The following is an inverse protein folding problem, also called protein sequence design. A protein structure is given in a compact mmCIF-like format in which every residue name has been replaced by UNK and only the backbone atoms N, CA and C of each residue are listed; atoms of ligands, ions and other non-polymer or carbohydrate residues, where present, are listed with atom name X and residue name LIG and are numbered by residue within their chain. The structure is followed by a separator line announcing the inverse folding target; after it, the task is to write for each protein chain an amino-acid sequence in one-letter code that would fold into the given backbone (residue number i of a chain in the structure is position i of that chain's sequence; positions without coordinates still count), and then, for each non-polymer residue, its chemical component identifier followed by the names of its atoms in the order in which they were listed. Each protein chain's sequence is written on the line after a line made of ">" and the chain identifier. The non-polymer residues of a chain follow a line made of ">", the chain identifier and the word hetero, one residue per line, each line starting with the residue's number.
data_IF_183243679525
#
_entry.id   IF_183243679525
#
_cell.length_a   1.000
_cell.length_b   1.000
_cell.length_c   1.000
_cell.angle_alpha   90.00
_cell.angle_beta   90.00
_cell.angle_gamma   90.00
#
_symmetry.space_group_name_H-M   'P 1'
#
loop_
_entity.id
_entity.type
_entity.pdbx_description
1 polymer ?
#
# COMPACT_ATOMS: atom_id res chain seq x y z
N UNK A 1 -36.29 -109.48 -13.11
CA UNK A 1 -34.59 -108.81 -12.56
C UNK A 1 -34.05 -107.99 -13.07
N UNK A 2 -34.57 -107.21 -13.80
CA UNK A 2 -33.60 -105.79 -14.35
C UNK A 2 -34.31 -104.81 -13.87
N UNK A 3 -35.49 -104.46 -12.41
CA UNK A 3 -35.46 -103.36 -11.71
C UNK A 3 -34.21 -103.13 -10.47
N UNK A 4 -33.44 -103.97 -10.52
CA UNK A 4 -32.74 -103.83 -9.09
C UNK A 4 -30.99 -103.49 -9.36
N UNK A 5 -30.95 -103.04 -10.65
CA UNK A 5 -29.24 -102.53 -11.28
C UNK A 5 -29.67 -101.09 -11.39
N UNK A 6 -30.67 -100.46 -11.79
CA UNK A 6 -30.73 -98.54 -12.02
C UNK A 6 -30.62 -98.09 -10.86
N UNK A 7 -31.23 -98.64 -9.76
CA UNK A 7 -31.03 -97.40 -8.38
C UNK A 7 -29.42 -97.33 -7.64
N UNK A 8 -28.42 -98.57 -8.02
CA UNK A 8 -27.36 -98.35 -7.40
C UNK A 8 -26.05 -97.51 -8.62
N UNK A 9 -26.57 -96.97 -9.58
CA UNK A 9 -25.98 -96.02 -10.08
C UNK A 9 -26.34 -94.58 -9.76
N UNK A 10 -27.69 -94.35 -9.48
CA UNK A 10 -27.94 -92.85 -8.83
C UNK A 10 -27.59 -92.27 -7.76
N UNK A 11 -27.67 -93.35 -6.61
CA UNK A 11 -26.67 -93.33 -5.46
C UNK A 11 -25.24 -92.97 -5.50
N UNK A 12 -24.72 -93.47 -6.53
CA UNK A 12 -23.18 -93.43 -7.03
C UNK A 12 -22.41 -92.24 -7.49
N UNK A 13 -23.82 -91.39 -8.79
CA UNK A 13 -23.32 -89.99 -8.73
C UNK A 13 -24.15 -89.01 -7.63
N UNK A 14 -24.92 -89.48 -7.24
CA UNK A 14 -25.37 -88.31 -5.67
C UNK A 14 -24.20 -88.32 -4.86
N UNK A 15 -23.35 -89.31 -4.26
CA UNK A 15 -22.45 -89.06 -3.50
C UNK A 15 -21.27 -88.28 -4.50
N UNK A 16 -20.65 -88.67 -5.32
CA UNK A 16 -19.64 -87.86 -6.10
C UNK A 16 -19.88 -86.51 -6.14
N UNK A 17 -21.34 -86.14 -6.37
CA UNK A 17 -21.86 -84.61 -6.56
C UNK A 17 -21.63 -84.16 -4.88
N UNK A 18 -21.69 -84.74 -3.90
CA UNK A 18 -21.86 -84.47 -2.88
C UNK A 18 -20.42 -83.92 -2.18
N UNK A 19 -19.68 -85.12 -2.29
CA UNK A 19 -18.29 -84.60 -2.16
C UNK A 19 -17.92 -83.49 -2.93
N UNK A 20 -18.02 -83.34 -4.37
CA UNK A 20 -17.47 -82.24 -4.69
C UNK A 20 -18.29 -80.94 -4.27
N UNK A 21 -19.36 -81.01 -3.66
CA UNK A 21 -20.11 -80.04 -3.21
C UNK A 21 -19.74 -79.42 -2.18
N UNK A 22 -19.25 -80.37 -1.90
CA UNK A 22 -18.67 -80.41 -0.01
C UNK A 22 -17.11 -79.16 -0.53
N UNK A 23 -16.74 -79.88 -0.92
CA UNK A 23 -14.68 -79.38 -1.42
C UNK A 23 -15.09 -78.29 -2.23
N UNK A 24 -15.87 -77.76 -2.74
CA UNK A 24 -16.02 -76.27 -3.15
C UNK A 24 -16.61 -75.68 -2.10
N UNK A 25 -17.23 -75.60 -1.47
CA UNK A 25 -17.77 -75.03 0.20
C UNK A 25 -16.64 -74.91 1.29
N UNK A 26 -16.07 -75.74 0.83
CA UNK A 26 -15.02 -75.69 2.21
C UNK A 26 -13.84 -74.84 1.34
N UNK A 27 -13.12 -74.75 0.15
CA UNK A 27 -12.57 -74.18 -0.96
C UNK A 27 -12.90 -72.50 -0.49
N UNK A 28 -13.98 -72.10 -0.58
CA UNK A 28 -14.74 -71.00 -0.33
C UNK A 28 -14.78 -70.14 1.09
N UNK A 29 -15.14 -70.99 1.76
CA UNK A 29 -14.52 -70.90 3.30
C UNK A 29 -13.17 -70.73 3.94
N UNK A 30 -12.52 -71.34 3.09
CA UNK A 30 -11.01 -71.26 3.21
C UNK A 30 -10.12 -69.11 2.62
N UNK A 31 -10.98 -69.95 1.64
CA UNK A 31 -11.05 -68.11 0.93
C UNK A 31 -11.51 -66.96 1.19
N UNK A 32 -12.69 -67.07 1.61
CA UNK A 32 -13.06 -66.04 2.65
C UNK A 32 -12.18 -65.59 4.26
N UNK A 33 -11.41 -66.54 4.42
CA UNK A 33 -10.94 -66.59 6.01
C UNK A 33 -9.55 -65.98 5.29
N UNK A 34 -9.48 -66.21 4.32
CA UNK A 34 -7.97 -65.70 4.03
C UNK A 34 -7.89 -64.05 3.37
N UNK A 35 -9.39 -63.91 2.87
CA UNK A 35 -9.15 -62.73 2.62
C UNK A 35 -9.69 -62.05 3.72
N UNK A 36 -10.20 -62.39 4.66
CA UNK A 36 -10.79 -61.66 6.51
C UNK A 36 -9.36 -61.51 7.12
N UNK A 37 -7.99 -62.56 6.90
CA UNK A 37 -6.57 -62.12 7.40
C UNK A 37 -5.97 -60.97 6.53
N UNK A 38 -6.05 -61.27 4.95
CA UNK A 38 -5.79 -60.40 3.87
C UNK A 38 -6.20 -58.69 4.19
N UNK A 39 -7.69 -58.58 4.91
CA UNK A 39 -8.00 -57.51 4.81
C UNK A 39 -7.20 -56.53 5.87
N UNK A 40 -6.80 -55.53 5.58
CA UNK A 40 -5.89 -54.79 7.14
C UNK A 40 -6.57 -54.47 8.21
N UNK A 41 -6.38 -54.74 9.34
CA UNK A 41 -6.81 -54.26 10.39
C UNK A 41 -7.51 -52.86 10.20
N UNK A 42 -8.80 -52.40 10.37
CA UNK A 42 -8.90 -50.84 10.34
C UNK A 42 -7.99 -50.36 11.48
N UNK A 43 -6.88 -49.56 10.29
CA UNK A 43 -6.00 -48.87 11.16
C UNK A 43 -6.85 -48.12 12.21
N UNK A 44 -6.80 -48.01 13.46
CA UNK A 44 -7.55 -46.75 14.19
C UNK A 44 -6.51 -45.27 13.70
N UNK A 45 -7.25 -45.12 12.58
CA UNK A 45 -6.79 -43.86 11.81
C UNK A 45 -8.03 -42.46 13.00
N UNK A 46 -6.92 -41.50 12.83
CA UNK A 46 -7.28 -40.15 13.20
C UNK A 46 -7.35 -39.16 12.29
N UNK A 47 -8.92 -38.88 12.13
CA UNK A 47 -9.13 -38.03 11.04
C UNK A 47 -8.85 -36.45 11.21
N UNK A 48 -7.46 -35.96 10.30
CA UNK A 48 -6.91 -34.19 10.68
C UNK A 48 -8.00 -33.58 9.68
N UNK A 49 -8.63 -32.92 10.14
CA UNK A 49 -9.15 -31.63 9.08
C UNK A 49 -8.73 -29.73 9.20
N UNK A 50 -8.77 -29.56 8.22
CA UNK A 50 -8.34 -27.81 7.94
C UNK A 50 -9.48 -27.45 6.84
N UNK A 51 -9.48 -26.48 7.54
CA UNK A 51 -10.68 -25.73 7.01
C UNK A 51 -10.43 -24.10 7.06
N UNK A 52 -10.79 -23.29 6.16
CA UNK A 52 -11.10 -21.13 6.68
C UNK A 52 -12.71 -21.55 7.15
N UNK A 53 -12.37 -20.97 8.62
CA UNK A 53 -13.85 -20.94 9.32
C UNK A 53 -15.21 -20.69 8.64
N UNK A 54 -15.08 -19.45 7.62
CA UNK A 54 -16.37 -18.78 6.92
C UNK A 54 -16.91 -19.76 5.98
N UNK A 55 -15.86 -20.04 4.94
CA UNK A 55 -15.69 -20.87 3.98
C UNK A 55 -15.87 -22.23 3.75
N UNK A 56 -15.78 -22.68 4.49
CA UNK A 56 -15.32 -24.17 5.06
C UNK A 56 -14.40 -24.21 3.39
N UNK A 57 -13.80 -23.52 2.86
CA UNK A 57 -12.76 -23.78 2.24
C UNK A 57 -11.67 -25.23 2.52
N UNK A 58 -11.74 -25.88 2.43
CA UNK A 58 -10.74 -27.00 2.56
C UNK A 58 -9.17 -26.19 2.00
N UNK A 59 -8.11 -26.25 3.26
CA UNK A 59 -7.32 -26.25 2.72
C UNK A 59 -5.66 -27.43 2.75
N UNK A 60 -4.92 -27.35 2.09
CA UNK A 60 -4.23 -28.24 1.51
C UNK A 60 -2.86 -28.09 1.61
N UNK A 61 -2.22 -28.73 2.77
CA UNK A 61 -0.38 -28.78 2.93
C UNK A 61 -0.03 -30.03 3.17
N UNK A 62 1.30 -29.63 3.60
CA UNK A 62 2.02 -30.43 4.47
C UNK A 62 2.01 -30.25 5.90
N UNK A 63 1.65 -31.45 6.78
CA UNK A 63 0.99 -30.85 8.36
C UNK A 63 2.40 -31.64 8.75
N UNK A 64 2.78 -31.17 9.83
CA UNK A 64 3.79 -31.57 11.16
C UNK A 64 3.16 -31.42 12.34
N UNK A 65 3.83 -32.19 13.48
CA UNK A 65 3.34 -32.44 14.80
C UNK A 65 4.79 -32.14 15.20
N UNK A 66 4.55 -30.71 15.74
CA UNK A 66 6.35 -30.42 16.35
C UNK A 66 7.50 -30.81 14.77
N UNK A 67 8.49 -31.54 15.31
CA UNK A 67 9.16 -31.57 13.98
C UNK A 67 8.77 -32.72 13.20
N UNK A 68 7.79 -33.65 13.76
CA UNK A 68 7.82 -35.25 12.88
C UNK A 68 6.83 -34.64 11.75
N UNK A 69 6.72 -34.74 10.97
CA UNK A 69 5.80 -35.11 9.08
C UNK A 69 5.10 -35.96 9.65
N UNK A 70 3.56 -35.97 9.29
CA UNK A 70 2.61 -36.51 9.31
C UNK A 70 1.99 -36.86 7.95
N UNK A 71 2.00 -35.86 7.53
CA UNK A 71 1.70 -36.08 6.15
C UNK A 71 1.22 -35.05 5.07
N UNK A 72 0.74 -35.72 3.57
CA UNK A 72 -0.21 -34.26 3.52
C UNK A 72 -1.76 -34.59 2.89
N UNK A 73 -2.12 -33.00 3.05
CA UNK A 73 -3.92 -33.22 3.40
C UNK A 73 -4.05 -33.40 1.84
N UNK A 74 -5.08 -33.86 1.52
CA UNK A 74 -6.04 -34.25 0.18
C UNK A 74 -7.88 -33.55 0.71
N UNK A 75 -7.90 -32.16 -0.37
CA UNK A 75 -9.43 -31.64 0.52
C UNK A 75 -9.52 -31.31 1.95
N UNK A 76 -8.35 -31.06 2.30
CA UNK A 76 -8.24 -30.40 3.98
C UNK A 76 -7.86 -31.40 4.75
N UNK A 77 -8.23 -33.00 4.21
CA UNK A 77 -8.10 -34.13 5.19
C UNK A 77 -6.98 -35.15 5.00
N UNK A 78 -6.70 -35.46 6.63
CA UNK A 78 -5.74 -35.95 6.55
C UNK A 78 -5.99 -36.78 7.42
N UNK A 79 -5.17 -38.26 7.10
CA UNK A 79 -5.76 -40.16 8.14
C UNK A 79 -4.12 -39.89 8.92
N UNK A 80 -4.15 -39.84 9.44
CA UNK A 80 -2.87 -40.26 10.69
C UNK A 80 -2.92 -41.42 11.36
N UNK A 81 -1.77 -41.92 11.99
CA UNK A 81 -2.04 -43.54 13.26
C UNK A 81 -2.37 -42.60 13.93
N UNK A 82 -3.58 -42.91 14.60
CA UNK A 82 -3.35 -41.98 16.46
C UNK A 82 -2.05 -42.55 17.28
N UNK A 83 -1.71 -43.74 17.10
CA UNK A 83 -0.45 -44.42 17.77
C UNK A 83 1.17 -43.13 17.51
N UNK A 84 0.71 -42.69 16.47
CA UNK A 84 1.66 -41.22 15.82
C UNK A 84 1.48 -39.96 16.44
N UNK A 85 0.58 -39.78 16.72
CA UNK A 85 -0.11 -38.68 17.42
C UNK A 85 0.06 -38.38 18.94
N UNK A 86 0.10 -36.90 19.54
CA UNK A 86 0.27 -37.03 20.71
C UNK A 86 -0.31 -35.36 20.79
N UNK A 87 -0.34 -35.16 22.32
CA UNK A 87 -0.41 -33.35 22.19
C UNK A 87 0.90 -32.83 21.84
N UNK A 88 0.23 -31.75 21.16
CA UNK A 88 1.29 -30.61 20.47
C UNK A 88 0.77 -29.41 19.62
N UNK A 89 2.20 -29.24 19.22
CA UNK A 89 1.63 -28.15 17.98
C UNK A 89 1.88 -28.59 16.68
N UNK A 90 0.52 -28.76 15.93
CA UNK A 90 -0.22 -29.34 14.31
C UNK A 90 0.38 -27.73 13.83
N UNK A 91 1.38 -27.90 12.57
CA UNK A 91 1.74 -27.49 11.94
C UNK A 91 1.23 -27.59 10.79
N UNK A 92 0.07 -26.50 9.65
CA UNK A 92 -0.02 -27.11 8.56
C UNK A 92 0.46 -25.77 8.09
N UNK A 93 2.08 -26.41 6.67
CA UNK A 93 2.49 -26.12 5.58
C UNK A 93 1.69 -25.54 4.01
N UNK A 94 0.61 -24.68 4.03
CA UNK A 94 -0.31 -24.80 3.07
C UNK A 94 0.33 -23.35 1.97
N UNK A 95 -0.62 -23.93 0.49
CA UNK A 95 -0.49 -22.57 -0.12
C UNK A 95 -1.52 -22.00 -0.64
N UNK A 96 -1.79 -20.91 -1.15
CA UNK A 96 -2.60 -19.58 -1.43
C UNK A 96 -2.41 -18.90 -2.36
N UNK A 97 -3.06 -19.94 -3.77
CA UNK A 97 -2.51 -18.78 -5.09
C UNK A 97 -0.99 -18.53 -5.43
N UNK A 98 -0.18 -19.74 -5.49
CA UNK A 98 1.27 -19.50 -5.43
C UNK A 98 2.11 -19.05 -4.32
N UNK A 99 1.51 -18.48 -3.02
CA UNK A 99 2.09 -18.45 -1.87
C UNK A 99 2.28 -19.65 -0.79
N UNK A 100 3.33 -19.51 -0.31
CA UNK A 100 3.24 -20.54 0.78
C UNK A 100 3.10 -19.85 2.18
N UNK A 101 2.20 -20.29 3.16
CA UNK A 101 1.92 -19.91 4.52
C UNK A 101 2.39 -21.05 5.31
N UNK A 102 2.62 -20.71 6.50
CA UNK A 102 2.25 -21.51 7.89
C UNK A 102 1.28 -21.39 8.96
N UNK A 103 0.49 -22.15 9.40
CA UNK A 103 -0.17 -22.32 10.44
C UNK A 103 -0.31 -23.52 11.65
N UNK A 104 0.11 -22.55 12.54
CA UNK A 104 0.33 -23.61 13.93
C UNK A 104 -1.30 -23.48 14.83
N UNK A 105 -1.41 -24.65 15.16
CA UNK A 105 -2.76 -25.21 16.04
C UNK A 105 -2.18 -26.21 17.13
N UNK A 106 -2.56 -25.89 18.16
CA UNK A 106 -2.55 -26.87 19.23
C UNK A 106 -4.06 -28.10 19.17
N UNK A 107 -2.94 -29.17 19.66
CA UNK A 107 -3.94 -29.86 19.57
C UNK A 107 -3.76 -30.70 20.82
N UNK A 108 -4.53 -30.86 21.91
CA UNK A 108 -4.63 -31.46 23.07
C UNK A 108 -4.73 -33.03 23.40
N UNK A 109 -4.40 -33.33 24.69
CA UNK A 109 -4.74 -35.17 24.77
C UNK A 109 -6.03 -35.35 24.94
N UNK A 110 -7.22 -34.06 25.10
CA UNK A 110 -8.72 -34.30 25.11
C UNK A 110 -8.78 -34.85 23.92
N UNK A 111 -8.29 -34.10 22.78
CA UNK A 111 -8.93 -34.23 21.29
C UNK A 111 -8.33 -35.91 20.62
N UNK A 112 -7.50 -36.43 21.33
CA UNK A 112 -6.85 -37.55 20.56
C UNK A 112 -8.14 -38.79 21.04
N UNK A 113 -8.93 -38.35 22.13
CA UNK A 113 -10.16 -39.31 22.71
C UNK A 113 -11.10 -39.28 21.37
N UNK A 114 -11.13 -38.77 20.48
CA UNK A 114 -12.33 -38.92 19.32
C UNK A 114 -11.76 -39.81 17.99
N UNK A 115 -12.71 -39.28 17.24
CA UNK A 115 -12.24 -40.49 15.72
C UNK A 115 -11.13 -39.18 14.71
N UNK A 116 -11.46 -37.93 15.39
CA UNK A 116 -10.70 -36.98 14.46
C UNK A 116 -11.38 -35.51 15.10
N UNK A 117 -10.33 -34.29 14.36
CA UNK A 117 -10.30 -33.19 14.72
C UNK A 117 -10.41 -32.36 13.65
N UNK A 118 -10.89 -30.96 13.74
CA UNK A 118 -11.20 -29.73 12.54
C UNK A 118 -10.18 -28.56 13.36
N UNK A 119 -9.28 -28.77 12.31
CA UNK A 119 -8.24 -27.34 12.79
C UNK A 119 -9.04 -26.07 11.90
N UNK A 120 -9.25 -24.63 11.98
CA UNK A 120 -9.57 -23.39 10.84
C UNK A 120 -9.26 -22.53 11.13
N UNK A 121 -8.48 -21.95 10.04
CA UNK A 121 -8.14 -20.70 9.83
C UNK A 121 -9.43 -19.68 10.31
N UNK A 122 -9.33 -18.47 11.21
CA UNK A 122 -9.88 -17.58 11.83
C UNK A 122 -10.17 -16.64 10.86
N UNK A 123 -11.71 -16.24 10.43
CA UNK A 123 -12.03 -15.08 9.14
C UNK A 123 -11.09 -14.07 9.07
N UNK A 124 -10.52 -13.18 10.31
CA UNK A 124 -9.87 -12.28 9.76
C UNK A 124 -8.30 -12.52 9.23
N UNK A 125 -7.67 -13.63 9.86
CA UNK A 125 -6.21 -14.34 9.33
C UNK A 125 -6.71 -14.53 7.75
N UNK A 126 -7.66 -15.36 7.36
CA UNK A 126 -7.93 -15.71 6.03
C UNK A 126 -8.42 -14.08 5.15
N UNK A 127 -8.96 -13.29 5.35
CA UNK A 127 -9.10 -12.04 4.90
C UNK A 127 -7.81 -11.20 4.82
N UNK A 128 -7.11 -11.27 5.38
CA UNK A 128 -5.92 -10.61 5.43
C UNK A 128 -4.90 -11.54 4.20
N UNK A 129 -4.65 -12.80 3.98
CA UNK A 129 -4.36 -13.69 3.10
C UNK A 129 -5.07 -13.27 1.81
N UNK A 130 -6.47 -13.16 1.89
CA UNK A 130 -7.14 -13.11 0.36
C UNK A 130 -7.24 -11.34 0.04
N UNK A 131 -6.35 -10.55 1.06
CA UNK A 131 -6.36 -9.09 0.64
C UNK A 131 -5.27 -8.75 -0.40
N UNK A 132 -5.64 -8.12 -1.64
CA UNK A 132 -5.34 -7.69 -2.67
C UNK A 132 -4.97 -6.03 -2.75
N UNK A 133 -4.65 -5.33 -2.66
CA UNK A 133 -4.23 -4.17 -2.82
C UNK A 133 -4.19 -3.42 -4.14
N UNK A 134 -4.10 -4.03 -5.20
CA UNK A 134 -4.36 -3.77 -6.60
C UNK A 134 -5.50 -4.12 -6.89
N UNK A 135 -6.57 -4.13 -6.35
CA UNK A 135 -7.85 -4.56 -6.52
C UNK A 135 -8.83 -3.01 -5.79
N UNK A 136 -7.65 -1.87 -4.93
CA UNK A 136 -8.18 -0.31 -4.69
C UNK A 136 -8.14 0.05 -5.35
N UNK A 137 -8.70 1.28 -5.80
CA UNK A 137 -8.83 2.77 -6.65
C UNK A 137 -8.14 3.49 -5.85
N UNK A 138 -6.85 3.44 -6.97
CA UNK A 138 -5.45 4.53 -6.06
C UNK A 138 -6.05 5.99 -6.49
N UNK A 139 -6.69 6.48 -7.42
CA UNK A 139 -6.88 7.86 -7.66
C UNK A 139 -8.01 8.05 -6.31
N UNK A 140 -9.29 7.17 -5.62
CA UNK A 140 -9.86 7.35 -4.98
C UNK A 140 -8.86 7.81 -3.84
N UNK A 141 -8.24 6.61 -3.34
CA UNK A 141 -7.14 7.07 -2.13
C UNK A 141 -6.05 7.91 -2.04
N UNK A 142 -5.31 8.52 -3.51
CA UNK A 142 -4.95 9.92 -3.47
C UNK A 142 -5.99 11.25 -3.33
N UNK A 143 -6.95 11.17 -3.57
CA UNK A 143 -7.96 12.13 -3.23
C UNK A 143 -8.31 12.46 -1.94
N UNK A 144 -8.64 11.18 -1.18
CA UNK A 144 -9.43 11.01 -0.03
C UNK A 144 -7.51 11.54 1.06
N UNK A 145 -6.67 11.39 0.23
CA UNK A 145 -5.28 11.71 1.18
C UNK A 145 -4.81 13.40 1.29
N UNK A 146 -5.91 13.77 0.31
CA UNK A 146 -5.19 15.26 -0.09
C UNK A 146 -6.49 15.95 0.80
N UNK A 147 -7.36 15.07 1.06
CA UNK A 147 -8.95 16.08 1.41
C UNK A 147 -8.36 16.01 2.88
N UNK A 148 -8.24 14.59 3.68
CA UNK A 148 -7.56 14.63 5.38
C UNK A 148 -6.54 15.64 5.46
N UNK A 149 -5.60 15.38 4.35
CA UNK A 149 -4.56 16.59 4.90
C UNK A 149 -5.11 18.01 5.13
N UNK A 150 -5.67 18.66 3.93
CA UNK A 150 -6.55 20.06 4.06
C UNK A 150 -7.46 20.19 5.07
N UNK A 151 -8.30 19.32 5.91
CA UNK A 151 -8.86 19.18 6.90
C UNK A 151 -7.89 19.45 8.13
N UNK A 152 -6.98 18.99 8.28
CA UNK A 152 -5.55 19.33 9.26
C UNK A 152 -5.16 20.64 9.06
N UNK A 153 -5.23 20.67 7.91
CA UNK A 153 -4.26 22.27 7.59
C UNK A 153 -5.37 23.74 8.11
N UNK A 154 -6.94 23.32 7.69
CA UNK A 154 -8.39 23.84 7.99
C UNK A 154 -8.01 24.33 9.27
N UNK A 155 -8.02 22.65 10.34
CA UNK A 155 -7.95 22.91 11.74
C UNK A 155 -7.05 23.91 12.04
N UNK A 156 -5.86 24.02 11.67
CA UNK A 156 -5.03 25.37 11.87
C UNK A 156 -4.91 26.60 11.45
N UNK A 157 -5.72 26.85 10.56
CA UNK A 157 -5.94 28.15 10.04
C UNK A 157 -5.19 28.45 8.69
N UNK A 158 -4.33 27.19 8.59
CA UNK A 158 -3.78 27.24 6.91
C UNK A 158 -4.74 26.96 6.15
N UNK A 159 -4.35 27.24 4.77
CA UNK A 159 -4.76 27.42 3.57
C UNK A 159 -4.74 26.16 2.84
N UNK A 160 -5.76 25.66 2.11
CA UNK A 160 -5.75 24.23 1.35
C UNK A 160 -5.25 23.92 0.19
N UNK A 161 -4.64 23.08 0.43
CA UNK A 161 -3.63 22.98 -0.69
C UNK A 161 -4.59 22.31 -2.23
N UNK A 162 -4.09 22.96 -3.22
CA UNK A 162 -4.70 22.55 -4.78
C UNK A 162 -3.88 21.30 -4.93
N UNK A 163 -4.94 20.21 -5.19
CA UNK A 163 -4.49 19.08 -5.77
C UNK A 163 -3.97 19.24 -7.55
N UNK A 164 -2.60 18.71 -7.51
CA UNK A 164 -2.18 19.54 -9.09
C UNK A 164 -1.42 17.52 -9.48
N UNK A 165 -3.00 17.25 -10.60
CA UNK A 165 -2.44 15.94 -11.52
C UNK A 165 -1.27 15.62 -11.83
N UNK A 166 -0.42 17.02 -12.18
CA UNK A 166 1.13 16.25 -13.02
C UNK A 166 2.00 16.03 -11.87
N UNK A 167 1.90 16.64 -10.21
CA UNK A 167 2.41 16.64 -9.03
C UNK A 167 2.65 14.95 -8.76
N UNK A 168 0.89 14.08 -8.94
CA UNK A 168 0.12 13.04 -8.82
C UNK A 168 1.23 12.01 -9.71
N UNK A 169 1.22 12.29 -10.99
CA UNK A 169 2.07 11.29 -11.84
C UNK A 169 3.55 11.33 -11.63
N UNK A 170 4.29 12.31 -11.13
CA UNK A 170 5.82 12.26 -10.90
C UNK A 170 5.37 11.65 -9.31
N UNK A 171 4.96 12.20 -8.45
CA UNK A 171 4.71 11.13 -7.00
C UNK A 171 4.45 9.73 -7.59
N UNK A 172 3.36 9.54 -8.55
CA UNK A 172 2.77 7.93 -8.72
C UNK A 172 4.26 7.17 -8.99
N UNK A 173 4.98 7.37 -10.10
CA UNK A 173 6.30 7.04 -10.85
C UNK A 173 7.14 7.00 -9.79
N UNK A 174 7.04 7.86 -8.85
CA UNK A 174 8.31 7.24 -7.64
C UNK A 174 7.50 6.58 -6.79
N UNK A 175 6.44 6.16 -5.93
CA UNK A 175 5.85 5.34 -5.41
C UNK A 175 6.40 3.54 -6.17
N UNK A 176 5.96 3.66 -7.51
CA UNK A 176 6.39 2.72 -8.00
C UNK A 176 7.44 2.17 -8.17
N UNK A 177 8.77 3.27 -7.84
CA UNK A 177 10.18 2.92 -7.95
C UNK A 177 10.30 2.05 -6.99
N UNK A 178 9.68 2.93 -5.77
CA UNK A 178 9.80 2.12 -4.17
C UNK A 178 8.73 1.45 -3.89
N UNK A 179 7.90 1.28 -4.42
CA UNK A 179 7.71 -0.49 -4.20
C UNK A 179 8.21 -1.57 -5.00
N UNK A 180 8.97 -0.93 -6.09
CA UNK A 180 9.78 -2.39 -6.79
C UNK A 180 10.77 -3.40 -5.75
N UNK A 181 10.76 -4.51 -6.12
CA UNK A 181 11.79 -5.14 -5.86
C UNK A 181 13.25 -4.85 -5.97
N UNK A 182 14.16 -4.63 -4.70
CA UNK A 182 15.23 -3.84 -4.67
C UNK A 182 15.89 -2.49 -4.74
N UNK A 183 14.29 -1.72 -4.76
CA UNK A 183 14.27 -0.55 -4.39
C UNK A 183 15.18 -0.44 -2.65
N UNK A 184 16.41 0.62 -2.65
CA UNK A 184 16.85 1.15 -1.67
C UNK A 184 16.79 2.68 -1.09
N UNK A 185 16.48 2.67 0.27
CA UNK A 185 15.85 4.24 0.79
C UNK A 185 17.91 5.07 0.44
N UNK A 186 18.60 4.42 0.45
CA UNK A 186 19.79 5.42 -0.24
C UNK A 186 19.74 6.21 -1.36
N UNK A 187 18.61 5.72 -2.64
CA UNK A 187 18.45 6.14 -3.98
C UNK A 187 17.73 7.16 -3.29
N UNK A 188 17.18 8.19 -2.01
CA UNK A 188 16.76 9.26 -2.12
C UNK A 188 16.89 10.49 -2.70
N UNK A 189 18.15 10.56 -3.52
CA UNK A 189 18.39 10.97 -4.49
C UNK A 189 17.53 11.31 -5.82
N UNK A 190 17.29 9.75 -6.21
CA UNK A 190 15.91 9.89 -7.26
C UNK A 190 14.71 10.37 -6.86
N UNK A 191 14.30 10.70 -5.67
CA UNK A 191 13.29 11.89 -5.31
C UNK A 191 13.34 13.24 -6.54
N UNK A 192 14.47 13.76 -5.54
CA UNK A 192 14.78 15.27 -6.32
C UNK A 192 15.04 15.38 -8.04
N UNK A 193 15.95 13.99 -8.04
CA UNK A 193 16.24 14.00 -9.56
C UNK A 193 14.85 13.72 -10.48
N UNK A 194 13.76 13.18 -9.87
CA UNK A 194 12.82 12.75 -10.56
C UNK A 194 11.52 14.15 -10.72
N UNK A 195 11.87 14.90 -9.58
CA UNK A 195 11.02 15.81 -9.25
C UNK A 195 12.27 17.07 -10.12
N UNK A 196 13.52 17.16 -10.10
CA UNK A 196 14.16 18.24 -10.91
C UNK A 196 14.05 17.86 -12.62
N UNK A 197 13.58 16.77 -13.12
CA UNK A 197 13.06 16.75 -14.57
C UNK A 197 11.85 16.90 -14.98
N UNK A 198 11.05 16.87 -13.95
CA UNK A 198 9.20 17.42 -14.36
C UNK A 198 9.31 19.24 -13.92
N UNK A 199 9.80 19.52 -13.48
CA UNK A 199 10.52 20.85 -13.56
C UNK A 199 9.12 21.16 -12.02
N UNK A 200 9.40 20.27 -11.43
CA UNK A 200 8.14 20.36 -10.27
C UNK A 200 9.01 21.29 -8.93
N UNK A 201 8.52 22.33 -8.44
CA UNK A 201 9.44 23.17 -7.18
C UNK A 201 8.45 22.18 -5.86
N UNK A 202 9.01 21.35 -5.38
CA UNK A 202 9.03 20.44 -4.82
C UNK A 202 9.36 20.14 -3.14
N UNK A 203 8.64 19.78 -2.27
CA UNK A 203 8.99 19.35 -0.70
C UNK A 203 8.53 17.81 -1.00
N UNK A 204 9.25 16.88 -0.46
CA UNK A 204 9.41 15.33 -0.59
C UNK A 204 8.55 14.60 0.80
N UNK A 205 7.70 14.12 0.99
CA UNK A 205 6.88 12.99 1.80
C UNK A 205 6.85 11.82 1.48
N UNK A 206 7.20 10.72 2.07
CA UNK A 206 6.84 9.39 1.97
C UNK A 206 6.24 8.80 3.08
N UNK A 207 5.45 7.78 2.79
CA UNK A 207 4.97 6.94 3.76
C UNK A 207 4.56 5.05 2.97
N UNK A 208 5.17 4.64 3.85
CA UNK A 208 5.21 3.25 3.64
C UNK A 208 4.56 2.75 3.96
N UNK A 209 3.15 1.83 3.99
CA UNK A 209 2.11 1.53 4.85
C UNK A 209 2.72 -0.37 4.11
N UNK A 210 3.06 -1.07 5.11
CA UNK A 210 3.27 -2.25 4.70
C UNK A 210 1.96 -3.55 5.53
N UNK A 211 1.93 -4.12 4.47
CA UNK A 211 0.60 -5.05 4.38
C UNK A 211 0.47 -6.11 5.39
N UNK A 212 0.69 -6.25 6.78
CA UNK A 212 0.58 -6.42 7.97
C UNK A 212 -0.41 -6.34 8.85
N UNK A 213 -0.77 -5.02 8.22
CA UNK A 213 -2.31 -4.44 9.03
C UNK A 213 -3.14 -4.28 7.66
N UNK A 214 -3.27 -4.85 6.61
CA UNK A 214 -3.89 -4.35 5.50
C UNK A 214 -5.11 -5.92 5.50
N UNK A 215 -6.18 -5.57 5.29
CA UNK A 215 -7.24 -6.78 5.37
C UNK A 215 -8.53 -6.27 4.39
N UNK A 216 -9.45 -7.58 3.86
CA UNK A 216 -10.30 -6.74 3.22
C UNK A 216 -11.50 -6.20 3.87
N UNK A 217 -11.46 -5.75 5.32
CA UNK A 217 -12.34 -5.10 5.81
C UNK A 217 -11.56 -3.08 5.63
N UNK A 218 -10.29 -2.97 5.12
CA UNK A 218 -9.64 -2.05 4.98
C UNK A 218 -10.54 -1.51 3.48
N UNK A 219 -11.06 -0.75 3.17
CA UNK A 219 -11.08 0.45 1.83
C UNK A 219 -10.47 1.30 1.84
N UNK A 220 -10.56 2.11 0.90
CA UNK A 220 -9.76 2.96 0.12
C UNK A 220 -9.93 4.27 0.99
N UNK A 221 -11.07 4.42 2.45
CA UNK A 221 -11.21 5.45 2.94
C UNK A 221 -10.08 4.93 4.26
N UNK A 222 -10.13 4.11 4.83
CA UNK A 222 -9.22 3.58 6.22
C UNK A 222 -7.85 3.60 5.29
N UNK A 223 -7.01 3.76 4.35
CA UNK A 223 -6.22 3.11 3.87
C UNK A 223 -5.49 4.95 4.05
N UNK A 224 -6.36 5.75 3.11
CA UNK A 224 -5.81 7.24 3.04
C UNK A 224 -5.71 7.68 4.55
N UNK A 225 -6.34 7.72 5.11
CA UNK A 225 -6.31 7.91 6.83
C UNK A 225 -5.27 7.40 7.67
N UNK A 226 -5.22 6.10 7.32
CA UNK A 226 -3.89 5.94 7.71
C UNK A 226 -2.36 6.33 7.34
N UNK A 227 -2.27 6.85 5.81
CA UNK A 227 -1.65 7.20 5.13
C UNK A 227 -1.21 8.94 5.89
N UNK A 228 -2.39 9.80 5.81
CA UNK A 228 -2.12 10.68 7.00
C UNK A 228 -1.97 10.66 8.26
N UNK A 229 -2.39 10.06 8.97
CA UNK A 229 -1.95 9.65 10.18
C UNK A 229 -0.69 9.35 10.03
N UNK A 230 0.03 8.11 9.39
CA UNK A 230 1.36 8.56 9.54
C UNK A 230 2.30 9.57 9.44
N UNK A 231 2.01 10.10 8.14
CA UNK A 231 2.80 11.47 7.92
C UNK A 231 2.69 12.25 8.97
N UNK A 232 1.34 12.84 9.68
CA UNK A 232 1.32 13.26 10.60
C UNK A 232 2.03 13.12 12.07
N UNK A 233 2.39 11.86 12.32
CA UNK A 233 3.34 11.50 13.00
C UNK A 233 4.68 11.43 13.05
N UNK A 234 5.23 11.85 11.88
CA UNK A 234 6.17 11.79 11.85
C UNK A 234 6.47 13.42 11.83
N UNK A 235 7.57 13.87 12.73
CA UNK A 235 7.88 15.34 13.12
C UNK A 235 8.13 16.28 11.60
N UNK A 236 9.05 15.37 10.91
CA UNK A 236 9.67 16.28 9.53
C UNK A 236 8.39 16.31 8.46
N UNK A 237 7.48 15.51 8.29
CA UNK A 237 6.91 15.35 7.19
C UNK A 237 6.06 16.18 8.05
N UNK A 238 5.50 16.03 9.01
CA UNK A 238 4.42 16.70 9.58
C UNK A 238 4.61 18.60 9.43
N UNK A 239 5.83 18.96 10.05
CA UNK A 239 6.68 20.28 9.32
C UNK A 239 6.02 20.99 7.93
N UNK A 240 6.73 20.06 6.89
CA UNK A 240 6.68 19.98 5.89
C UNK A 240 4.67 20.26 4.97
N UNK A 241 3.99 19.67 5.90
CA UNK A 241 2.87 19.70 5.33
C UNK A 241 1.46 20.77 5.78
N UNK A 242 2.49 21.10 6.83
CA UNK A 242 1.92 22.53 8.05
C UNK A 242 2.79 23.89 7.37
N UNK A 243 3.50 23.49 6.05
CA UNK A 243 4.38 25.10 5.48
C UNK A 243 3.32 25.82 4.50
N UNK A 244 3.85 26.85 4.03
CA UNK A 244 3.22 27.70 3.03
C UNK A 244 3.42 27.23 1.63
N UNK A 245 2.71 25.93 1.77
CA UNK A 245 2.32 25.08 0.25
C UNK A 245 1.52 25.81 -0.26
N UNK A 246 0.96 25.58 -2.02
CA UNK A 246 -0.23 25.80 -2.25
C UNK A 246 -0.80 24.78 -3.25
N UNK A 247 0.59 23.41 -3.31
CA UNK A 247 -0.27 22.69 -4.37
C UNK A 247 0.34 21.48 -3.64
N UNK A 248 -0.54 20.22 -3.72
CA UNK A 248 -0.16 19.09 -3.67
C UNK A 248 -0.22 17.77 -4.83
N UNK A 249 0.76 16.86 -4.82
CA UNK A 249 -0.08 15.57 -6.10
C UNK A 249 0.41 14.74 -5.13
N UNK A 250 -0.37 13.49 -4.60
CA UNK A 250 -0.40 12.10 -4.03
C UNK A 250 0.31 10.96 -5.28
N UNK A 251 0.98 10.47 -4.88
CA UNK A 251 1.08 9.01 -5.70
C UNK A 251 0.68 7.44 -4.90
N UNK A 252 0.20 7.14 -5.45
CA UNK A 252 -0.10 5.73 -4.89
C UNK A 252 0.12 4.57 -6.11
N UNK A 253 1.06 3.38 -5.30
CA UNK A 253 0.92 2.28 -5.75
C UNK A 253 0.60 1.07 -5.23
N UNK A 254 0.03 0.31 -5.61
CA UNK A 254 -1.19 -0.49 -5.27
C UNK A 254 -0.10 -2.55 -6.14
N UNK A 255 0.23 -2.56 -5.33
CA UNK A 255 0.33 -3.98 -5.34
C UNK A 255 0.12 -5.67 -4.66
N UNK A 256 -0.16 -6.35 -4.71
CA UNK A 256 -0.67 -7.34 -3.93
C UNK A 256 -0.66 -7.04 -2.62
N UNK A 257 0.12 -7.19 -1.49
CA UNK A 257 -0.19 -6.29 -0.41
C UNK A 257 0.51 -5.22 0.28
N UNK A 258 1.07 -4.74 -0.76
CA UNK A 258 1.80 -3.23 -0.70
C UNK A 258 1.19 -2.06 -1.30
N UNK A 259 1.11 -0.92 -0.66
CA UNK A 259 0.21 0.33 -0.34
C UNK A 259 1.59 0.89 -0.18
N UNK A 260 1.85 1.79 -1.32
CA UNK A 260 2.82 2.94 -1.45
C UNK A 260 2.67 4.38 -1.72
N UNK A 261 2.81 5.19 -0.53
CA UNK A 261 1.96 6.71 -1.05
C UNK A 261 3.28 7.53 -0.81
N UNK A 262 3.42 8.34 -1.93
CA UNK A 262 4.03 9.31 -1.84
C UNK A 262 3.39 10.54 -1.78
N UNK A 263 3.80 11.87 -1.13
CA UNK A 263 3.45 13.33 -1.09
C UNK A 263 4.34 14.29 -1.80
N UNK A 264 4.09 14.97 -2.64
CA UNK A 264 4.93 15.72 -3.71
C UNK A 264 4.35 17.32 -2.94
N UNK A 265 4.93 18.08 -2.00
CA UNK A 265 4.40 19.72 -1.90
C UNK A 265 4.88 20.71 -2.82
N UNK A 266 4.29 21.38 -3.87
CA UNK A 266 4.71 22.46 -4.36
C UNK A 266 4.41 23.93 -3.92
N UNK A 267 4.75 24.75 -4.55
CA UNK A 267 4.47 26.12 -4.65
C UNK A 267 4.37 26.94 -5.78
N UNK A 268 3.28 26.33 -6.86
CA UNK A 268 2.55 26.83 -8.03
C UNK A 268 2.73 28.30 -8.55
N UNK A 269 2.21 29.24 -7.00
CA UNK A 269 1.38 30.46 -6.77
C UNK A 269 2.32 30.91 -5.23
N UNK A 270 2.62 32.38 -5.57
CA UNK A 270 2.35 33.45 -4.18
C UNK A 270 1.66 34.39 -4.10
N UNK A 271 0.62 34.74 -3.61
CA UNK A 271 0.02 36.11 -3.46
C UNK A 271 -0.43 36.83 -2.24
N UNK A 272 -0.13 38.19 -2.34
CA UNK A 272 -0.17 38.68 -1.02
C UNK A 272 -1.42 40.03 -1.31
N UNK A 273 -1.29 40.30 -0.26
CA UNK A 273 -2.50 41.70 -0.40
C UNK A 273 -2.13 42.43 1.03
N UNK A 274 -2.18 44.11 0.61
CA UNK A 274 -1.62 44.47 1.83
C UNK A 274 -1.58 46.09 1.46
N UNK A 275 -1.45 46.81 2.45
CA UNK A 275 -1.52 48.21 2.09
C UNK A 275 0.24 48.77 2.87
N UNK A 276 0.75 49.97 1.74
CA UNK A 276 2.11 50.70 2.47
C UNK A 276 1.67 51.67 2.18
N UNK A 277 2.37 52.78 3.37
CA UNK A 277 2.41 53.96 3.27
C UNK A 277 3.21 54.67 2.34
N UNK A 278 3.33 55.81 2.27
CA UNK A 278 3.86 56.85 1.62
C UNK A 278 5.33 56.85 1.73
N UNK A 279 6.37 56.49 0.67
CA UNK A 279 8.07 56.63 0.39
C UNK A 279 8.56 55.33 1.36
N UNK A 280 7.32 54.07 1.52
CA UNK A 280 7.95 52.92 2.13
C UNK A 280 8.26 52.00 1.08
N UNK A 281 9.69 51.21 1.64
CA UNK A 281 10.00 50.13 1.07
C UNK A 281 9.51 48.86 2.00
N UNK A 282 8.88 47.65 1.37
CA UNK A 282 8.60 46.51 1.69
C UNK A 282 9.90 45.37 2.21
N UNK A 283 9.66 44.36 3.17
CA UNK A 283 10.67 43.94 2.85
C UNK A 283 11.00 42.85 1.82
N UNK A 284 12.29 42.16 1.68
CA UNK A 284 12.38 41.30 -0.08
C UNK A 284 11.33 39.76 0.42
N UNK A 285 10.25 40.09 -0.16
CA UNK A 285 9.50 38.34 0.26
C UNK A 285 10.40 37.69 -0.87
N UNK A 286 11.20 36.52 -0.22
CA UNK A 286 12.02 35.58 -1.21
C UNK A 286 10.86 34.57 -2.47
N UNK A 287 10.85 35.03 -3.17
CA UNK A 287 10.40 34.18 -4.33
C UNK A 287 10.60 33.16 -4.55
N UNK A 288 11.74 33.08 -4.92
CA UNK A 288 12.69 31.69 -5.43
C UNK A 288 13.96 31.85 -4.45
N UNK A 289 13.96 30.41 -3.67
CA UNK A 289 14.71 30.01 -2.50
C UNK A 289 15.50 29.64 -2.57
N UNK A 290 16.77 30.06 -2.95
CA UNK A 290 18.40 29.31 -3.46
C UNK A 290 18.85 28.01 -2.10
N UNK A 291 18.05 28.00 -1.57
CA UNK A 291 18.18 26.22 -0.75
C UNK A 291 17.51 25.28 -1.38
N UNK A 292 16.49 25.64 -1.89
CA UNK A 292 15.94 24.45 -2.94
C UNK A 292 16.86 23.65 -4.00
N UNK A 293 16.67 22.42 -3.76
CA UNK A 293 17.66 21.96 -4.57
C UNK A 293 17.72 22.16 -6.54
N UNK A 294 17.56 23.50 -6.66
CA UNK A 294 16.87 23.88 -8.04
C UNK A 294 17.96 24.88 -8.06
N UNK A 295 18.74 24.64 -9.55
CA UNK A 295 20.08 25.87 -10.01
C UNK A 295 19.74 25.98 -10.88
N UNK A 296 18.56 26.38 -11.68
CA UNK A 296 18.49 26.77 -13.20
C UNK A 296 17.26 27.94 -12.57
N UNK A 297 17.16 28.53 -13.80
CA UNK A 297 16.13 29.82 -14.01
C UNK A 297 14.83 29.63 -14.28
N UNK A 298 14.03 29.95 -13.72
CA UNK A 298 12.74 30.09 -14.16
C UNK A 298 11.59 30.93 -14.76
N UNK A 299 10.43 30.55 -15.50
CA UNK A 299 9.56 31.86 -15.74
C UNK A 299 8.49 31.91 -15.11
N UNK A 300 8.29 33.05 -14.69
CA UNK A 300 7.31 33.18 -13.39
C UNK A 300 6.28 33.99 -14.40
N UNK A 301 4.99 34.51 -13.85
CA UNK A 301 4.22 35.29 -13.98
C UNK A 301 4.06 36.29 -13.41
N UNK A 302 4.23 37.32 -13.18
CA UNK A 302 4.05 38.41 -12.40
C UNK A 302 2.64 39.53 -12.46
N UNK A 303 1.67 39.22 -11.91
CA UNK A 303 0.36 40.13 -11.89
C UNK A 303 0.55 41.22 -10.10
N UNK A 304 0.27 42.35 -10.47
CA UNK A 304 0.62 43.49 -9.47
C UNK A 304 -0.90 44.01 -10.14
N UNK A 305 -1.41 44.83 -9.01
CA UNK A 305 -2.62 45.27 -9.24
C UNK A 305 -2.34 46.48 -7.53
N UNK A 306 -3.08 47.81 -8.05
CA UNK A 306 -2.62 49.09 -6.88
C UNK A 306 -3.39 49.91 -7.30
N UNK A 307 -3.69 50.83 -5.97
CA UNK A 307 -4.65 51.74 -6.20
C UNK A 307 -4.27 53.27 -6.60
N UNK A 308 -2.50 53.30 -6.76
CA UNK A 308 -1.55 54.23 -7.02
C UNK A 308 -0.43 53.58 -7.54
N UNK A 309 0.54 54.63 -8.05
CA UNK A 309 1.85 54.01 -8.75
C UNK A 309 2.59 52.92 -7.92
N UNK A 310 2.89 52.16 -7.40
CA UNK A 310 3.77 51.14 -7.00
C UNK A 310 4.95 50.74 -7.39
N UNK A 311 6.51 50.40 -7.26
CA UNK A 311 7.66 50.47 -7.40
C UNK A 311 7.52 48.71 -7.84
N UNK A 312 7.98 47.86 -8.44
CA UNK A 312 8.27 46.64 -8.09
C UNK A 312 9.79 46.44 -8.84
N UNK A 313 10.50 45.19 -7.50
CA UNK A 313 12.53 45.63 -7.77
C UNK A 313 12.15 43.82 -7.71
N UNK A 314 12.48 42.91 -8.62
CA UNK A 314 13.24 41.53 -8.79
C UNK A 314 14.47 42.08 -8.08
N UNK A 315 15.29 41.23 -7.16
CA UNK A 315 16.61 41.80 -6.85
C UNK A 315 17.08 40.38 -6.24
N UNK A 316 18.20 40.02 -6.58
CA UNK A 316 18.58 39.20 -5.49
C UNK A 316 18.72 39.23 -4.02
N UNK A 317 19.24 38.35 -2.90
CA UNK A 317 18.61 38.83 -1.45
C UNK A 317 19.55 39.77 -0.79
N UNK A 318 20.76 40.20 -1.47
CA UNK A 318 21.73 40.98 -0.69
C UNK A 318 21.39 42.33 -0.69
N UNK A 319 21.48 42.92 0.16
CA UNK A 319 21.25 44.51 0.57
C UNK A 319 20.17 45.79 -0.08
N UNK A 320 19.30 44.63 -0.92
CA UNK A 320 18.61 45.74 -1.70
C UNK A 320 17.04 46.34 -0.70
N UNK A 321 17.59 45.80 -0.06
CA UNK A 321 16.03 46.48 1.42
C UNK A 321 17.18 48.04 1.72
N UNK A 322 18.21 47.91 2.02
CA UNK A 322 19.23 48.58 2.65
C UNK A 322 19.08 49.68 1.76
N UNK A 323 19.48 49.40 0.24
CA UNK A 323 19.49 50.36 -0.68
C UNK A 323 18.60 51.12 -0.95
N UNK A 324 17.13 50.46 -0.72
CA UNK A 324 16.08 50.97 -0.76
C UNK A 324 16.04 52.07 0.53
N UNK A 325 16.12 51.92 1.40
CA UNK A 325 16.13 52.46 2.89
C UNK A 325 16.96 53.61 2.44
N UNK A 326 18.36 53.73 2.23
CA UNK A 326 19.32 54.46 2.02
C UNK A 326 19.20 55.11 0.66
N UNK A 327 18.61 54.89 -0.04
CA UNK A 327 17.70 55.98 -1.65
C UNK A 327 19.07 55.79 -2.38
N UNK A 328 19.75 54.96 -2.20
CA UNK A 328 20.55 54.27 -3.44
C UNK A 328 19.93 53.62 -4.64
N UNK A 329 20.63 53.48 -5.73
CA UNK A 329 20.19 52.56 -6.87
C UNK A 329 20.13 51.13 -6.41
N UNK A 330 19.13 50.62 -6.74
CA UNK A 330 18.87 48.76 -6.42
C UNK A 330 19.00 48.14 -7.74
N UNK A 331 20.16 47.39 -7.26
CA UNK A 331 20.45 46.38 -8.60
C UNK A 331 19.16 45.28 -8.46
N UNK A 332 18.65 45.33 -9.69
CA UNK A 332 17.59 44.64 -10.15
C UNK A 332 17.32 43.64 -11.13
N UNK A 333 17.07 42.38 -10.96
CA UNK A 333 16.90 41.51 -13.01
C UNK A 333 15.94 41.95 -13.08
N UNK A 334 15.20 42.86 -12.55
CA UNK A 334 13.90 42.89 -13.02
C UNK A 334 13.39 44.44 -12.50
N UNK A 335 12.81 45.41 -12.85
CA UNK A 335 11.89 46.45 -12.54
C UNK A 335 10.98 47.39 -13.06
N UNK A 336 9.81 47.61 -12.37
CA UNK A 336 8.64 48.23 -12.88
C UNK A 336 8.64 49.56 -12.01
N UNK A 337 8.45 50.80 -12.73
CA UNK A 337 8.43 51.86 -11.83
C UNK A 337 6.69 52.51 -12.06
N UNK A 338 6.77 52.75 -10.67
CA UNK A 338 5.11 53.48 -10.96
C UNK A 338 3.99 53.29 -11.33
N UNK A 339 3.74 51.72 -11.63
CA UNK A 339 3.18 50.83 -12.08
C UNK A 339 1.66 50.87 -11.61
N UNK A 340 0.36 51.21 -12.00
CA UNK A 340 -0.69 50.55 -11.09
C UNK A 340 -1.04 49.13 -11.49
N UNK A 341 -0.82 48.54 -12.45
CA UNK A 341 -0.93 47.10 -13.20
C UNK A 341 -0.11 46.64 -13.56
N UNK A 342 0.50 45.37 -13.21
CA UNK A 342 1.45 44.22 -14.10
C UNK A 342 1.12 43.25 -14.48
N UNK A 343 1.08 42.42 -15.59
CA UNK A 343 0.69 41.33 -15.78
C UNK A 343 1.60 41.11 -17.02
N UNK A 344 3.10 39.95 -16.48
CA UNK A 344 4.58 39.66 -17.57
C UNK A 344 4.78 38.70 -16.90
N UNK A 345 5.51 38.17 -18.12
CA UNK A 345 5.90 37.12 -17.52
C UNK A 345 7.82 37.09 -18.29
N UNK A 346 8.15 36.82 -17.26
CA UNK A 346 9.85 36.65 -16.98
C UNK A 346 10.95 35.32 -16.62
N UNK A 347 11.80 35.35 -16.78
CA UNK A 347 12.63 34.67 -16.13
C UNK A 347 13.19 35.28 -14.96
N UNK A 348 13.78 34.44 -13.90
CA UNK A 348 14.63 34.76 -12.36
C UNK A 348 14.87 33.58 -12.01
N UNK A 349 16.49 33.84 -11.47
CA UNK A 349 17.45 33.01 -11.23
C UNK A 349 17.13 32.54 -9.96
N UNK A 350 17.63 31.45 -9.23
CA UNK A 350 17.76 31.15 -8.16
C UNK A 350 18.33 32.55 -7.44
N UNK A 351 17.51 32.41 -5.95
CA UNK A 351 17.69 33.78 -4.98
C UNK A 351 17.15 34.55 -5.51
N UNK A 352 16.05 34.94 -6.20
CA UNK A 352 15.29 36.13 -6.70
C UNK A 352 14.51 36.19 -5.55
N UNK A 353 14.16 37.71 -5.16
CA UNK A 353 13.34 38.17 -4.19
C UNK A 353 12.75 39.73 -4.91
N UNK A 354 11.28 39.61 -4.07
CA UNK A 354 10.13 40.93 -4.38
C UNK A 354 10.19 41.77 -3.44
N UNK A 355 10.64 43.16 -3.98
CA UNK A 355 10.71 44.23 -3.27
C UNK A 355 9.80 45.47 -3.90
N UNK A 356 8.88 46.05 -3.23
CA UNK A 356 7.75 46.73 -3.08
C UNK A 356 8.46 48.30 -3.33
N UNK A 357 7.81 49.25 -3.51
CA UNK A 357 8.00 50.72 -2.91
C UNK A 357 7.46 51.48 -3.59
N UNK A 358 6.42 52.23 -2.67
CA UNK A 358 5.35 52.89 -2.53
C UNK A 358 6.20 54.44 -3.14
N UNK A 359 5.19 55.42 -3.48
CA UNK A 359 5.86 57.20 -3.99
C UNK A 359 5.32 57.70 -3.48
N UNK A 360 4.99 59.14 -3.37
CA UNK A 360 4.67 59.88 -2.34
C UNK A 360 3.29 59.81 -1.62
N UNK A 361 2.34 58.78 -2.03
CA UNK A 361 0.93 58.22 -1.85
C UNK A 361 1.11 57.11 -0.73
N UNK A 362 0.23 56.61 0.22
CA UNK A 362 -0.17 55.45 0.59
C UNK A 362 -0.89 54.81 -0.47
N UNK A 363 -0.91 53.29 -0.93
CA UNK A 363 -1.30 52.42 -1.92
C UNK A 363 -1.61 51.21 -1.21
N UNK A 364 -2.60 51.18 -1.79
CA UNK A 364 -3.30 49.26 -1.16
C UNK A 364 -2.60 48.78 -2.23
N UNK A 365 -2.34 47.42 -1.99
CA UNK A 365 -2.22 46.45 -3.51
C UNK A 365 -2.09 44.81 -3.53
N UNK A 366 -2.43 44.32 -4.19
CA UNK A 366 -2.45 42.49 -4.20
C UNK A 366 -1.27 42.59 -5.37
N UNK A 367 -0.56 41.40 -5.27
CA UNK A 367 0.17 40.69 -6.30
C UNK A 367 0.34 39.16 -6.38
N UNK A 368 0.15 38.57 -7.37
CA UNK A 368 0.69 37.40 -7.50
C UNK A 368 1.51 36.97 -8.09
N UNK A 369 2.38 35.92 -7.68
CA UNK A 369 3.24 35.15 -8.83
C UNK A 369 3.23 33.84 -8.80
N UNK A 370 3.04 33.37 -10.36
CA UNK A 370 2.94 32.18 -10.87
C UNK A 370 4.26 31.51 -11.39
N UNK A 371 4.34 30.33 -10.77
CA UNK A 371 5.42 29.69 -11.40
C UNK A 371 5.35 29.12 -12.82
N UNK A 372 5.46 29.30 -13.83
CA UNK A 372 5.10 28.81 -15.43
C UNK A 372 6.39 28.06 -15.41
N UNK A 373 5.57 26.56 -15.46
CA UNK A 373 6.93 25.60 -15.68
C UNK A 373 7.50 25.43 -17.16
N UNK A 374 8.33 25.31 -17.66
CA UNK A 374 9.16 25.15 -19.11
C UNK A 374 8.06 23.48 -19.62
N UNK A 375 6.84 24.07 -20.51
CA UNK A 375 6.28 23.19 -21.27
C UNK A 375 6.99 22.26 -22.06
#
# INVERSE_FOLDING_TARGET
>A
MKKKKQNLNILGKIKRFAIWSVGIFFGLIILLVIIGFLLPEPSDGYTITFFAEDTKEALNGDVYLGSKYLGKTSNGTLEADVNELSEGIITLKWEYKGRGYETQFQLEEDDLKREGKGFYIKKDYMSNIKFDASKLDYSEIESKVVGYINTRRKNQGLSELKSSSRIADSAREYAEKVGSPGFKPSDKKSALETLSKENIFTFYTDGVIYGEELSTTKDEDYIAEQIVISWFKDPWAKEKLLEQYSDIGIGVYLKDKLVVAVGFLSVSEFSAEGEMEPKQCSGVAKIYNENLPFDKDIKVRFELESTKGISAYFVTYDDAQQDCIKRKSIDSIKEYRSMKEINEEFVIPPGTGLMLKTSDYGTEYSYSIRYISWG
#
